data_IF_158873849916
#
_entry.id   IF_158873849916
#
_cell.length_a   1.000
_cell.length_b   1.000
_cell.length_c   1.000
_cell.angle_alpha   90.00
_cell.angle_beta   90.00
_cell.angle_gamma   90.00
#
_symmetry.space_group_name_H-M   'P 1'
#
loop_
_entity.id
_entity.type
_entity.pdbx_description
1 polymer ?
#
# COMPACT_ATOMS: atom_id res chain seq x y z
N UNK A 1 14.79 12.56 2.32
CA UNK A 1 13.51 12.95 2.11
C UNK A 1 12.78 12.40 0.74
N UNK A 2 12.11 10.95 0.93
CA UNK A 2 11.41 10.38 0.26
C UNK A 2 10.19 11.05 -0.59
N UNK A 3 9.99 11.56 -1.51
CA UNK A 3 8.38 12.31 -2.00
C UNK A 3 8.07 11.36 -2.28
N UNK A 4 7.15 10.99 -1.49
CA UNK A 4 5.85 9.93 -2.15
C UNK A 4 5.25 10.64 -3.41
N UNK A 5 5.24 10.09 -4.95
CA UNK A 5 4.32 10.70 -5.67
C UNK A 5 3.26 10.70 -5.74
N UNK A 6 2.75 12.16 -5.65
CA UNK A 6 1.37 12.85 -5.78
C UNK A 6 0.33 12.03 -6.66
N UNK A 7 -0.79 11.42 -6.18
CA UNK A 7 -1.46 11.01 -7.24
C UNK A 7 -2.41 12.05 -7.46
N UNK A 8 -3.65 12.20 -8.11
CA UNK A 8 -4.32 13.17 -8.73
C UNK A 8 -5.30 13.60 -6.88
N UNK A 9 -5.35 14.76 -6.66
CA UNK A 9 -5.62 15.44 -5.79
C UNK A 9 -7.06 16.01 -6.28
N UNK A 10 -8.36 16.16 -5.17
CA UNK A 10 -9.42 16.49 -5.48
C UNK A 10 -9.13 18.30 -5.36
N UNK A 11 -9.87 19.21 -6.00
CA UNK A 11 -10.03 20.55 -5.63
C UNK A 11 -9.59 20.99 -4.39
N UNK A 12 -10.33 19.99 -3.25
CA UNK A 12 -10.88 20.66 -1.55
C UNK A 12 -9.08 20.24 -1.34
N UNK A 13 -8.25 19.65 -1.91
CA UNK A 13 -6.61 19.25 -1.86
C UNK A 13 -6.60 17.75 -0.79
N UNK A 14 -8.18 16.93 -0.89
CA UNK A 14 -8.26 15.71 -0.61
C UNK A 14 -8.02 14.53 -1.34
N UNK A 15 -7.34 13.67 -0.79
CA UNK A 15 -6.85 12.36 -2.03
C UNK A 15 -7.19 11.00 -0.96
N UNK A 16 -7.82 10.49 -1.43
CA UNK A 16 -8.13 9.09 -0.88
C UNK A 16 -6.97 7.81 -1.23
N UNK A 17 -6.58 7.28 -0.25
CA UNK A 17 -6.22 6.57 -0.14
C UNK A 17 -6.16 4.79 0.74
N UNK A 18 -5.32 4.09 0.28
CA UNK A 18 -5.92 3.15 1.10
C UNK A 18 -5.71 2.56 2.52
N UNK A 19 -4.63 3.40 2.68
CA UNK A 19 -4.55 3.53 4.23
C UNK A 19 -3.38 4.61 4.92
N UNK A 20 -3.55 5.21 5.59
CA UNK A 20 -3.19 6.35 6.39
C UNK A 20 -1.44 6.05 7.43
N UNK A 21 -0.20 7.05 7.19
CA UNK A 21 0.52 6.50 8.47
C UNK A 21 -0.32 7.19 10.16
N UNK A 22 0.58 6.25 10.78
CA UNK A 22 0.28 6.70 12.27
C UNK A 22 1.49 7.85 13.01
N UNK A 23 1.78 8.59 11.89
CA UNK A 23 2.68 9.51 12.46
C UNK A 23 2.19 10.92 12.38
N UNK A 24 0.82 11.27 11.86
CA UNK A 24 -0.06 11.66 11.78
C UNK A 24 -1.67 11.84 11.59
N UNK A 25 -1.84 11.09 12.20
CA UNK A 25 -3.72 10.74 12.03
C UNK A 25 -4.54 10.94 12.95
N UNK A 26 -5.47 11.54 12.06
CA UNK A 26 -7.32 12.09 13.06
C UNK A 26 -8.07 10.52 12.64
N UNK A 27 -8.67 10.31 13.61
CA UNK A 27 -9.77 9.41 13.49
C UNK A 27 -10.83 9.87 14.81
N UNK A 28 -12.09 9.65 14.05
CA UNK A 28 -13.29 10.17 15.72
C UNK A 28 -13.11 8.90 16.59
N UNK A 29 -13.73 9.27 17.61
CA UNK A 29 -13.63 8.39 18.91
C UNK A 29 -14.13 7.05 18.49
N UNK A 30 -15.26 7.42 18.41
CA UNK A 30 -16.62 6.24 17.94
C UNK A 30 -16.10 5.59 16.64
N UNK A 31 -15.40 5.83 15.68
CA UNK A 31 -14.75 4.60 15.05
C UNK A 31 -13.61 3.81 15.77
N UNK A 32 -12.99 4.47 16.19
CA UNK A 32 -11.49 3.91 17.38
C UNK A 32 -11.96 3.18 17.96
N UNK A 33 -13.10 3.06 18.76
CA UNK A 33 -13.62 2.44 19.91
C UNK A 33 -14.58 0.89 19.20
N UNK A 34 -14.81 1.61 17.73
CA UNK A 34 -15.90 0.02 16.84
C UNK A 34 -14.60 -0.40 16.45
N UNK A 35 -13.26 -0.03 16.03
CA UNK A 35 -12.42 -0.97 15.39
C UNK A 35 -11.60 -1.42 16.43
N UNK A 36 -11.70 -1.15 17.60
CA UNK A 36 -10.53 -1.55 18.97
C UNK A 36 -8.87 -0.85 18.99
N UNK A 37 -9.06 0.88 18.11
CA UNK A 37 -7.91 1.08 18.60
C UNK A 37 -6.90 0.26 17.73
N UNK A 38 -5.57 0.15 17.44
CA UNK A 38 -4.05 -0.85 17.25
C UNK A 38 -4.28 -2.36 17.90
N UNK A 39 -4.41 -2.78 16.49
CA UNK A 39 -3.89 -4.32 16.98
C UNK A 39 -2.50 -3.98 17.75
N UNK A 40 -2.45 -4.80 19.21
CA UNK A 40 -1.16 -5.03 19.36
C UNK A 40 0.02 -5.66 19.21
N UNK A 41 -0.85 -6.59 18.34
CA UNK A 41 0.01 -7.94 17.91
C UNK A 41 1.56 -7.63 16.91
N UNK A 42 1.00 -5.93 16.37
CA UNK A 42 2.12 -5.53 15.76
C UNK A 42 2.96 -4.67 16.94
N UNK A 43 4.57 -4.73 16.09
CA UNK A 43 5.27 -3.42 16.91
C UNK A 43 6.21 -2.94 16.33
N UNK A 44 5.91 -2.07 16.28
CA UNK A 44 6.77 -0.23 16.12
C UNK A 44 6.54 -0.54 14.37
N UNK A 45 5.51 -0.72 13.67
CA UNK A 45 5.18 -0.75 12.26
C UNK A 45 3.87 -1.62 12.00
N UNK A 46 3.21 -1.26 10.93
CA UNK A 46 1.81 -2.06 9.89
C UNK A 46 0.81 -1.88 11.16
N UNK A 47 0.92 -1.50 12.53
CA UNK A 47 -0.85 -1.05 12.83
C UNK A 47 -1.37 0.15 12.64
N UNK A 48 -0.55 0.98 11.83
CA UNK A 48 -1.50 2.15 11.36
C UNK A 48 -2.14 1.60 10.09
N UNK A 49 -1.60 0.53 9.11
CA UNK A 49 -2.06 0.19 8.11
C UNK A 49 -2.91 -0.80 7.95
N UNK A 50 -3.02 -1.69 9.15
CA UNK A 50 -4.40 -2.26 9.45
C UNK A 50 -5.25 -1.53 9.78
N UNK A 51 -4.94 -0.74 10.65
CA UNK A 51 -5.93 0.34 11.47
C UNK A 51 -6.98 0.54 9.97
N UNK A 52 -6.40 1.42 8.58
CA UNK A 52 -6.94 1.29 8.04
C UNK A 52 -7.36 1.02 7.14
N UNK A 53 -6.87 -0.34 6.83
CA UNK A 53 -8.07 -1.63 6.31
C UNK A 53 -9.11 -2.17 6.95
N UNK A 54 -8.86 -1.93 8.35
CA UNK A 54 -9.93 -2.28 8.92
C UNK A 54 -11.19 -1.16 8.71
N UNK A 55 -10.56 0.27 8.73
CA UNK A 55 -11.72 1.01 8.49
C UNK A 55 -12.38 0.99 7.12
N UNK A 56 -11.57 1.00 6.24
CA UNK A 56 -11.67 0.60 4.67
C UNK A 56 -13.10 -0.56 4.98
N UNK A 57 -12.74 -1.96 5.31
CA UNK A 57 -13.65 -3.06 5.95
C UNK A 57 -14.67 -2.75 6.33
N UNK A 58 -14.66 -1.68 7.27
CA UNK A 58 -16.12 -1.15 8.03
C UNK A 58 -16.70 -0.01 6.93
N UNK A 59 -16.36 -0.13 5.58
CA UNK A 59 -17.22 1.16 4.59
C UNK A 59 -16.92 2.39 4.87
N UNK A 60 -15.66 2.61 5.96
CA UNK A 60 -15.21 4.30 5.60
C UNK A 60 -13.78 4.32 4.78
N UNK A 61 -13.32 5.38 4.87
CA UNK A 61 -12.61 5.81 4.23
C UNK A 61 -11.49 6.82 4.60
N UNK A 62 -10.03 6.10 4.13
CA UNK A 62 -9.13 6.78 4.64
C UNK A 62 -8.52 8.08 3.51
N UNK A 63 -7.78 9.38 4.36
CA UNK A 63 -8.27 10.01 3.25
C UNK A 63 -6.57 10.79 3.78
N UNK A 64 -6.00 11.90 2.85
CA UNK A 64 -4.72 12.67 3.08
C UNK A 64 -5.19 14.13 2.41
N UNK A 65 -5.11 14.99 3.60
CA UNK A 65 -4.99 16.38 3.38
C UNK A 65 -3.97 16.98 2.82
N UNK A 66 -3.74 17.28 1.82
CA UNK A 66 -3.01 17.40 0.92
C UNK A 66 -1.67 18.90 1.55
N UNK A 67 -2.72 20.03 2.41
CA UNK A 67 -2.42 20.95 2.70
C UNK A 67 -1.91 20.88 4.35
N UNK A 68 -2.07 19.70 4.98
CA UNK A 68 -1.44 19.50 6.45
C UNK A 68 0.17 18.70 6.05
N UNK A 69 0.99 19.29 6.59
CA UNK A 69 2.17 18.92 6.25
C UNK A 69 3.30 19.11 7.37
N UNK A 70 3.65 17.82 7.97
CA UNK A 70 3.98 17.81 9.14
C UNK A 70 5.24 17.23 8.97
N UNK A 71 6.69 16.89 9.48
CA UNK A 71 8.10 16.83 9.32
C UNK A 71 7.94 15.68 10.21
N UNK A 72 8.25 14.67 9.81
CA UNK A 72 7.98 13.28 10.48
C UNK A 72 9.79 12.80 10.37
N UNK A 73 10.54 12.57 11.61
CA UNK A 73 12.15 11.85 12.08
C UNK A 73 11.55 10.60 11.85
N UNK A 74 11.43 9.66 10.68
CA UNK A 74 11.43 8.34 10.50
C UNK A 74 12.62 7.76 10.76
N UNK A 75 11.94 6.46 11.67
CA UNK A 75 13.55 5.44 12.34
C UNK A 75 14.26 5.95 13.59
N UNK A 76 13.86 7.05 14.12
CA UNK A 76 14.61 7.76 15.37
C UNK A 76 14.82 6.91 16.69
N UNK A 77 14.22 5.92 16.24
CA UNK A 77 13.72 4.94 17.94
C UNK A 77 15.01 3.99 17.35
N UNK A 78 15.38 3.63 18.40
CA UNK A 78 16.06 2.62 18.28
C UNK A 78 15.65 1.12 18.73
N UNK A 79 16.03 -0.08 17.56
CA UNK A 79 15.28 -1.31 17.43
C UNK A 79 14.32 -1.02 16.93
N UNK A 80 13.96 -0.10 15.92
CA UNK A 80 12.42 0.74 15.60
C UNK A 80 12.04 -1.19 14.15
N UNK A 81 13.34 -1.45 13.90
CA UNK A 81 13.25 -2.20 12.56
C UNK A 81 13.35 -3.79 12.88
N UNK A 82 13.04 -3.97 14.09
CA UNK A 82 13.63 -5.45 14.24
C UNK A 82 12.61 -6.78 14.36
N UNK A 83 11.48 -5.93 13.89
CA UNK A 83 9.87 -6.65 13.92
C UNK A 83 9.55 -6.37 13.01
N UNK A 84 10.15 -5.34 11.31
CA UNK A 84 9.39 -5.05 10.03
C UNK A 84 9.31 -6.14 9.37
N UNK A 85 9.77 -7.31 9.71
CA UNK A 85 9.35 -8.54 8.12
C UNK A 85 8.48 -9.20 9.22
N UNK A 86 8.17 -9.36 10.74
CA UNK A 86 6.81 -10.06 11.49
C UNK A 86 5.94 -9.40 10.73
N UNK A 87 5.97 -7.52 11.22
CA UNK A 87 4.98 -7.30 10.77
C UNK A 87 4.24 -7.02 9.70
N UNK A 88 5.20 -7.30 8.48
CA UNK A 88 4.79 -7.01 7.17
C UNK A 88 4.32 -8.52 6.78
N UNK A 89 4.41 -9.58 7.22
CA UNK A 89 3.86 -11.19 7.04
C UNK A 89 2.81 -10.73 7.56
N UNK A 90 2.63 -10.36 8.69
CA UNK A 90 1.42 -10.64 9.47
C UNK A 90 0.13 -9.98 8.91
N UNK A 91 0.49 -8.49 8.58
CA UNK A 91 0.35 -7.43 7.31
C UNK A 91 -0.64 -8.33 6.26
N UNK A 92 0.35 -8.95 5.65
CA UNK A 92 0.01 -9.66 4.39
C UNK A 92 -0.86 -10.39 4.35
N UNK A 93 -1.30 -11.26 5.39
CA UNK A 93 -1.74 -12.81 5.76
C UNK A 93 -3.30 -12.00 6.16
N UNK A 94 -3.25 -11.30 6.68
CA UNK A 94 -4.42 -10.62 6.93
C UNK A 94 -5.26 -9.77 5.74
N UNK A 95 -4.43 -8.73 4.67
CA UNK A 95 -5.07 -8.06 3.99
C UNK A 95 -4.49 -8.46 3.17
N UNK A 96 -4.39 -9.76 2.22
CA UNK A 96 -3.84 -10.66 1.13
C UNK A 96 -4.25 -10.03 -0.03
N UNK A 97 -5.68 -9.74 -0.37
CA UNK A 97 -6.35 -9.59 -1.39
C UNK A 97 -6.41 -8.30 -1.50
N UNK A 98 -6.66 -7.16 -0.65
CA UNK A 98 -6.70 -5.68 -0.22
C UNK A 98 -5.24 -5.36 -0.65
N UNK A 99 -4.12 -5.91 -0.34
CA UNK A 99 -2.92 -5.56 -0.57
C UNK A 99 -2.70 -5.56 -2.17
N UNK A 100 -3.00 -6.97 -2.80
CA UNK A 100 -3.09 -7.27 -4.10
C UNK A 100 -3.49 -6.27 -4.82
N UNK A 101 -4.89 -5.98 -4.80
CA UNK A 101 -5.61 -5.20 -5.28
C UNK A 101 -4.94 -3.59 -5.46
N UNK A 102 -4.75 -3.33 -4.58
CA UNK A 102 -4.59 -1.66 -4.26
C UNK A 102 -2.72 -1.78 -4.34
N UNK A 103 -2.11 -3.12 -4.96
CA UNK A 103 -0.64 -3.08 -5.85
C UNK A 103 -0.85 -3.06 -7.41
N UNK A 104 -2.20 -2.95 -7.70
CA UNK A 104 -2.22 -3.23 -9.29
C UNK A 104 -2.06 -2.03 -9.78
N UNK A 105 -2.90 -0.71 -9.54
CA UNK A 105 -2.75 0.65 -10.07
C UNK A 105 -1.38 1.50 -9.95
N UNK A 106 -0.57 1.12 -9.04
CA UNK A 106 1.08 1.65 -9.18
C UNK A 106 1.78 0.75 -9.96
N UNK A 107 1.94 -0.73 -9.46
CA UNK A 107 2.29 -1.37 -10.61
C UNK A 107 1.97 -0.63 -12.13
N UNK A 108 0.63 -0.73 -12.47
CA UNK A 108 0.58 -0.47 -14.01
C UNK A 108 0.65 0.80 -14.66
N UNK A 109 1.46 2.34 -13.48
CA UNK A 109 1.93 3.21 -14.11
C UNK A 109 3.45 3.27 -13.87
N UNK A 110 4.31 2.46 -12.78
CA UNK A 110 5.29 2.15 -12.84
C UNK A 110 5.53 1.57 -14.00
N UNK A 111 4.98 0.96 -14.75
CA UNK A 111 5.31 -0.05 -15.87
C UNK A 111 4.81 1.16 -17.10
N UNK A 112 3.96 2.17 -17.24
CA UNK A 112 3.98 3.02 -18.24
C UNK A 112 5.48 4.22 -18.30
N UNK A 113 5.59 3.97 -16.96
CA UNK A 113 6.84 5.16 -17.34
C UNK A 113 8.06 4.25 -17.33
N UNK A 114 7.97 3.14 -16.95
CA UNK A 114 8.94 2.53 -17.69
C UNK A 114 8.96 2.33 -19.02
N UNK A 115 8.35 1.98 -19.74
CA UNK A 115 7.78 1.69 -21.32
C UNK A 115 8.26 2.83 -21.90
N UNK A 116 8.27 4.60 -21.26
CA UNK A 116 8.18 5.51 -21.89
C UNK A 116 9.91 5.55 -21.59
N UNK A 117 10.49 5.38 -20.74
CA UNK A 117 11.88 5.94 -20.70
C UNK A 117 12.76 4.55 -21.49
N UNK A 118 11.93 3.31 -21.49
CA UNK A 118 12.50 2.14 -22.70
C UNK A 118 12.04 1.77 -23.83
N UNK A 119 11.43 2.62 -25.19
CA UNK A 119 10.43 2.34 -25.87
C UNK A 119 11.22 0.63 -26.49
N UNK A 120 12.29 0.42 -27.06
CA UNK A 120 12.44 -1.15 -27.67
C UNK A 120 12.27 -2.14 -26.60
N UNK A 121 12.29 -1.73 -25.30
CA UNK A 121 12.20 -3.37 -24.51
C UNK A 121 10.38 -3.24 -24.10
N UNK A 122 9.29 -2.53 -25.02
CA UNK A 122 7.67 -2.59 -24.61
C UNK A 122 7.59 -4.05 -25.11
N UNK A 123 6.57 -4.09 -24.28
CA UNK A 123 5.46 -5.24 -24.25
C UNK A 123 4.09 -4.56 -25.10
N UNK A 124 4.08 -4.76 -26.24
CA UNK A 124 3.20 -3.51 -26.79
C UNK A 124 1.66 -3.51 -26.23
N UNK A 125 0.89 -4.50 -26.10
CA UNK A 125 -0.13 -5.21 -25.68
C UNK A 125 -0.31 -4.88 -24.22
N UNK A 126 0.93 -5.26 -23.38
CA UNK A 126 0.75 -5.09 -22.15
C UNK A 126 0.90 -3.29 -21.85
N UNK A 127 1.21 -2.69 -22.63
CA UNK A 127 1.47 -1.06 -21.52
C UNK A 127 -0.25 -0.48 -22.94
N UNK A 128 -0.78 -0.83 -23.58
CA UNK A 128 -1.76 -0.37 -24.51
C UNK A 128 -2.85 -0.72 -23.21
N UNK A 129 -2.79 -1.90 -23.50
CA UNK A 129 -3.42 -2.57 -21.89
C UNK A 129 -3.81 -1.71 -20.41
N UNK A 130 -2.55 -1.64 -20.22
CA UNK A 130 -2.30 -0.47 -19.42
C UNK A 130 -2.71 0.93 -18.94
N UNK A 131 -2.50 1.55 -20.25
CA UNK A 131 -3.11 2.98 -20.48
C UNK A 131 -4.33 3.09 -20.20
N UNK A 132 -5.20 1.96 -20.88
CA UNK A 132 -6.63 1.58 -21.31
C UNK A 132 -7.35 1.48 -19.73
N UNK A 133 -6.62 0.67 -18.81
CA UNK A 133 -7.23 0.66 -17.71
C UNK A 133 -6.74 1.68 -16.98
N UNK A 134 -5.79 2.32 -17.04
CA UNK A 134 -5.54 3.97 -16.49
C UNK A 134 -6.63 5.08 -16.18
N UNK A 135 -7.02 4.59 -18.22
CA UNK A 135 -7.13 6.43 -18.48
C UNK A 135 -9.06 5.74 -18.68
N UNK A 136 -9.17 4.41 -17.58
CA UNK A 136 -10.95 4.30 -17.25
C UNK A 136 -11.37 3.54 -18.30
N UNK A 137 -11.13 3.38 -19.47
CA UNK A 137 -11.01 2.74 -20.73
C UNK A 137 -11.54 1.14 -20.44
N UNK A 138 -11.00 0.32 -19.46
CA UNK A 138 -10.87 -1.19 -18.98
C UNK A 138 -11.20 -0.93 -17.96
N UNK A 139 -12.46 -1.66 -17.26
CA UNK A 139 -12.53 -1.48 -15.67
C UNK A 139 -11.94 -2.92 -15.04
N UNK A 140 -10.99 -3.90 -16.02
CA UNK A 140 -10.05 -4.73 -15.02
C UNK A 140 -9.02 -4.53 -15.49
N UNK A 141 -8.20 -4.81 -14.40
CA UNK A 141 -6.21 -4.34 -14.81
C UNK A 141 -5.76 -5.83 -15.19
N UNK A 142 -4.40 -5.37 -16.76
CA UNK A 142 -4.23 -5.99 -17.09
C UNK A 142 -3.88 -7.57 -16.85
N UNK A 143 -3.99 -8.62 -17.04
CA UNK A 143 -4.00 -10.12 -16.46
C UNK A 143 -1.83 -10.00 -15.95
N UNK A 144 -1.31 -9.01 -17.04
CA UNK A 144 -0.19 -9.28 -16.87
C UNK A 144 0.22 -8.99 -15.66
N UNK A 145 -0.21 -7.63 -15.55
CA UNK A 145 -0.28 -6.91 -13.79
C UNK A 145 -0.44 -7.64 -12.52
N UNK A 146 -1.63 -8.22 -12.83
CA UNK A 146 -2.15 -9.35 -11.73
C UNK A 146 -1.26 -10.57 -11.49
N UNK A 147 -0.75 -11.25 -12.54
CA UNK A 147 0.64 -12.02 -12.45
C UNK A 147 1.28 -11.69 -11.87
N UNK A 148 2.07 -10.18 -12.32
CA UNK A 148 3.38 -10.33 -11.56
C UNK A 148 2.92 -9.48 -10.38
N UNK A 149 2.17 -8.70 -10.05
CA UNK A 149 1.77 -8.69 -8.42
C UNK A 149 1.49 -9.58 -7.95
N UNK A 150 1.08 -10.44 -7.71
CA UNK A 150 0.84 -12.02 -7.39
C UNK A 150 2.41 -12.74 -7.32
N UNK A 151 3.04 -12.89 -8.02
CA UNK A 151 4.67 -13.66 -8.31
C UNK A 151 4.91 -12.58 -7.05
N UNK A 152 5.49 -11.11 -6.82
CA UNK A 152 5.59 -10.93 -5.99
C UNK A 152 5.48 -10.93 -4.43
N UNK A 153 4.78 -10.75 -4.16
CA UNK A 153 3.80 -11.37 -3.05
C UNK A 153 3.73 -12.59 -2.82
N UNK A 154 4.28 -13.68 -3.46
CA UNK A 154 4.76 -15.26 -3.47
C UNK A 154 6.10 -15.02 -3.37
N UNK A 155 6.50 -14.38 -3.44
CA UNK A 155 7.93 -14.07 -3.34
C UNK A 155 8.51 -13.64 -2.09
N UNK A 156 7.72 -12.39 -1.57
CA UNK A 156 7.79 -12.08 -0.15
C UNK A 156 7.54 -13.24 1.26
N UNK A 157 5.74 -14.07 0.42
CA UNK A 157 5.47 -14.98 1.20
C UNK A 157 6.89 -15.76 1.74
N UNK A 158 7.33 -16.47 0.39
CA UNK A 158 8.38 -17.47 0.80
C UNK A 158 9.66 -16.94 1.26
N UNK A 159 9.98 -15.84 1.37
CA UNK A 159 11.29 -14.79 2.11
C UNK A 159 10.52 -14.78 3.50
N UNK A 160 8.95 -14.91 3.91
CA UNK A 160 9.16 -14.13 5.13
C UNK A 160 9.32 -16.01 6.06
N UNK A 161 8.92 -16.55 4.81
CA UNK A 161 8.51 -18.54 6.00
C UNK A 161 10.13 -18.58 6.25
N UNK A 162 11.13 -18.46 5.10
CA UNK A 162 12.95 -18.48 5.50
C UNK A 162 13.21 -17.82 6.49
N UNK A 163 12.60 -16.58 6.93
CA UNK A 163 13.21 -15.50 8.13
C UNK A 163 12.48 -15.97 9.24
N UNK A 164 11.59 -15.69 8.88
CA UNK A 164 10.58 -16.54 10.40
C UNK A 164 10.45 -17.78 10.82
N UNK A 165 10.82 -18.46 10.03
CA UNK A 165 11.02 -20.31 10.00
C UNK A 165 12.16 -20.53 11.13
N UNK A 166 13.46 -19.88 10.58
CA UNK A 166 14.44 -19.67 11.40
C UNK A 166 14.67 -19.51 12.72
N UNK A 167 13.62 -18.92 13.17
CA UNK A 167 13.64 -18.12 14.63
C UNK A 167 11.92 -18.78 15.73
N UNK A 168 12.07 -19.96 15.34
CA UNK A 168 11.27 -20.91 16.20
C UNK A 168 12.28 -21.56 17.01
#
# INVERSE_FOLDING_TARGET
>A
TREIPRGPTSEDGVRIVPAVTGACVLVSRALWEELGGFDEGYVNGGEDLDLGYRARAAGRVNAVASHSVVRHHVSSSPGRKARDEYNSRRLALRWREQLLADSLEPWCRAHLAEAWVRPDQQEYLVTLRTAAFLAGLRRTPPPEAQLRVARAMRGEFKRWDELCGQSA
#
